data_IF_364852394168
#
_entry.id   IF_364852394168
#
_cell.length_a   1.000
_cell.length_b   1.000
_cell.length_c   1.000
_cell.angle_alpha   90.00
_cell.angle_beta   90.00
_cell.angle_gamma   90.00
#
_symmetry.space_group_name_H-M   'P 1'
#
loop_
_entity.id
_entity.type
_entity.pdbx_description
1 polymer ?
#
# COMPACT_ATOMS: atom_id res chain seq x y z
N UNK A 1 -22.75 -15.28 63.55
CA UNK A 1 -23.11 -16.37 63.25
C UNK A 1 -21.93 -17.26 63.05
N UNK A 2 -21.13 -17.88 63.97
CA UNK A 2 -19.63 -18.98 63.91
C UNK A 2 -20.39 -20.21 63.22
N UNK A 3 -19.08 -20.51 62.21
CA UNK A 3 -18.24 -21.60 62.65
C UNK A 3 -17.59 -22.27 61.02
N UNK A 4 -16.45 -22.60 61.66
CA UNK A 4 -15.61 -23.94 61.35
C UNK A 4 -15.05 -24.16 59.62
N UNK A 5 -13.93 -24.26 59.49
CA UNK A 5 -12.93 -25.08 58.84
C UNK A 5 -13.90 -26.04 58.59
N UNK A 6 -13.14 -27.02 57.41
CA UNK A 6 -13.32 -28.36 56.47
C UNK A 6 -12.38 -28.88 55.87
N UNK A 7 -11.33 -29.69 55.55
CA UNK A 7 -11.00 -30.55 54.26
C UNK A 7 -11.90 -31.40 53.69
N UNK A 8 -11.70 -31.60 52.53
CA UNK A 8 -11.90 -32.84 52.01
C UNK A 8 -11.17 -32.91 50.44
N UNK A 9 -9.90 -33.09 49.96
CA UNK A 9 -9.69 -34.98 49.09
C UNK A 9 -11.10 -34.88 48.48
N UNK A 10 -10.68 -35.18 47.41
CA UNK A 10 -10.33 -36.04 46.33
C UNK A 10 -11.54 -37.16 45.45
N UNK A 11 -11.11 -37.00 44.34
CA UNK A 11 -11.57 -38.18 43.04
C UNK A 11 -11.63 -37.52 41.65
N UNK A 12 -10.54 -37.93 41.38
CA UNK A 12 -10.20 -39.25 40.34
C UNK A 12 -11.75 -39.68 39.52
N UNK A 13 -11.07 -39.48 37.57
CA UNK A 13 -11.75 -40.00 37.02
C UNK A 13 -12.64 -40.14 36.05
N UNK A 14 -13.07 -39.91 34.90
CA UNK A 14 -14.08 -39.75 33.76
C UNK A 14 -14.06 -39.95 32.42
N UNK A 15 -13.14 -40.41 32.00
CA UNK A 15 -12.93 -40.76 30.63
C UNK A 15 -14.87 -41.35 30.10
N UNK A 16 -15.09 -40.95 29.54
CA UNK A 16 -16.05 -41.25 28.48
C UNK A 16 -16.79 -40.25 27.22
N UNK A 17 -15.74 -40.84 26.27
CA UNK A 17 -16.50 -41.41 25.04
C UNK A 17 -17.62 -40.40 24.33
N UNK A 18 -17.77 -40.26 23.02
CA UNK A 18 -18.01 -40.52 22.11
C UNK A 18 -19.02 -39.08 22.01
N UNK A 19 -18.85 -38.52 20.99
CA UNK A 19 -19.75 -37.37 20.92
C UNK A 19 -19.67 -37.36 19.14
N UNK A 20 -19.98 -38.07 18.17
CA UNK A 20 -19.72 -37.92 16.84
C UNK A 20 -20.06 -36.58 16.33
N UNK A 21 -20.01 -35.18 15.97
CA UNK A 21 -20.71 -34.44 15.60
C UNK A 21 -19.63 -34.11 14.35
N UNK A 22 -20.67 -35.20 13.78
CA UNK A 22 -20.57 -34.82 12.04
C UNK A 22 -21.09 -32.99 12.17
N UNK A 23 -19.99 -32.34 11.97
CA UNK A 23 -19.99 -30.87 10.98
C UNK A 23 -20.03 -31.17 9.95
N UNK A 24 -21.26 -31.00 9.19
CA UNK A 24 -21.01 -31.03 7.47
C UNK A 24 -20.42 -29.82 6.78
N UNK A 25 -19.15 -29.44 7.40
CA UNK A 25 -18.04 -28.11 6.56
C UNK A 25 -19.08 -28.46 5.37
N UNK A 26 -19.58 -27.31 4.92
CA UNK A 26 -19.65 -26.95 3.64
C UNK A 26 -18.50 -26.84 2.97
N UNK A 27 -18.51 -27.42 2.05
CA UNK A 27 -16.79 -27.20 1.31
C UNK A 27 -17.31 -26.06 -0.05
N UNK A 28 -16.82 -24.74 0.41
CA UNK A 28 -16.75 -23.76 -0.10
C UNK A 28 -15.71 -24.10 -0.83
N UNK A 29 -15.72 -24.55 -2.21
CA UNK A 29 -14.93 -24.32 -3.50
C UNK A 29 -14.22 -23.31 -3.49
N UNK A 30 -13.34 -22.82 -2.97
CA UNK A 30 -12.52 -21.44 -3.01
C UNK A 30 -11.59 -21.62 -4.10
N UNK A 31 -12.40 -21.02 -5.30
CA UNK A 31 -11.29 -20.70 -6.21
C UNK A 31 -10.21 -20.35 -5.98
N UNK A 32 -8.94 -20.75 -5.69
CA UNK A 32 -7.92 -20.37 -5.01
C UNK A 32 -7.59 -19.10 -5.90
N UNK A 33 -7.59 -17.89 -5.61
CA UNK A 33 -7.69 -16.91 -6.39
C UNK A 33 -6.05 -16.78 -6.87
N UNK A 34 -6.35 -16.77 -8.07
CA UNK A 34 -5.04 -16.68 -9.13
C UNK A 34 -4.23 -15.78 -8.21
N UNK A 35 -2.80 -15.91 -8.08
CA UNK A 35 -2.02 -14.73 -7.63
C UNK A 35 -1.79 -13.77 -8.97
N UNK A 36 -2.56 -12.90 -8.65
CA UNK A 36 -2.36 -11.71 -9.70
C UNK A 36 -0.40 -11.61 -10.16
N UNK A 37 -0.17 -11.57 -11.13
CA UNK A 37 0.89 -11.21 -11.39
C UNK A 37 1.31 -9.80 -10.86
N UNK A 38 2.79 -9.55 -10.01
CA UNK A 38 2.67 -8.24 -9.36
C UNK A 38 2.74 -6.87 -11.12
N UNK A 39 1.90 -5.96 -10.62
CA UNK A 39 1.74 -4.72 -11.81
C UNK A 39 2.54 -4.24 -11.37
N UNK A 40 3.55 -3.84 -12.21
CA UNK A 40 4.82 -3.48 -12.10
C UNK A 40 4.38 -1.91 -12.62
N UNK A 41 3.25 -1.31 -12.24
CA UNK A 41 3.45 -0.09 -12.44
C UNK A 41 2.57 0.48 -11.37
N UNK A 42 2.50 2.16 -10.84
CA UNK A 42 2.24 1.97 -9.91
C UNK A 42 0.64 2.23 -9.91
N UNK A 43 -0.24 1.63 -8.88
CA UNK A 43 -1.69 1.56 -9.78
C UNK A 43 -1.70 2.82 -9.08
N UNK A 44 -3.10 3.40 -10.06
CA UNK A 44 -3.92 4.71 -10.04
C UNK A 44 -4.66 4.85 -8.32
N UNK A 45 -4.85 5.72 -7.45
CA UNK A 45 -5.48 5.25 -6.50
C UNK A 45 -6.83 5.38 -6.77
N UNK A 46 -7.27 4.66 -5.68
CA UNK A 46 -8.78 4.28 -5.77
C UNK A 46 -9.38 5.36 -5.68
N UNK A 47 -9.32 6.07 -5.27
CA UNK A 47 -9.76 7.55 -5.03
C UNK A 47 -8.63 9.03 -5.63
N UNK A 48 -9.30 9.56 -6.60
CA UNK A 48 -8.45 10.96 -7.01
C UNK A 48 -8.16 11.82 -5.65
N UNK A 49 -7.49 12.73 -5.23
CA UNK A 49 -7.38 13.94 -4.41
C UNK A 49 -8.00 14.67 -4.41
N UNK A 50 -8.94 14.82 -5.74
CA UNK A 50 -9.71 16.07 -6.16
C UNK A 50 -11.11 15.38 -5.59
N UNK A 51 -11.77 14.32 -5.59
CA UNK A 51 -12.79 13.72 -5.10
C UNK A 51 -12.67 14.10 -3.33
N UNK A 52 -11.54 13.64 -2.84
CA UNK A 52 -11.54 13.73 -1.27
C UNK A 52 -11.36 15.44 -0.75
N UNK A 53 -10.81 16.16 -2.01
CA UNK A 53 -11.32 17.59 -1.25
C UNK A 53 -12.50 18.23 -1.62
N UNK A 54 -13.15 17.32 -2.40
CA UNK A 54 -14.47 17.98 -2.55
C UNK A 54 -15.26 17.72 -1.94
N UNK A 55 -15.78 15.90 -1.76
CA UNK A 55 -16.17 15.85 -0.15
C UNK A 55 -15.68 16.65 1.00
N UNK A 56 -14.38 16.91 1.21
CA UNK A 56 -14.26 17.79 2.49
C UNK A 56 -14.97 19.37 2.26
N UNK A 57 -15.12 19.86 1.23
CA UNK A 57 -15.66 21.00 1.19
C UNK A 57 -17.06 20.90 1.58
N UNK A 58 -18.15 19.79 1.12
CA UNK A 58 -19.26 19.66 1.70
C UNK A 58 -19.68 19.51 2.77
N UNK A 59 -19.07 18.62 3.28
CA UNK A 59 -18.72 18.40 4.78
C UNK A 59 -18.54 19.76 5.80
N UNK A 60 -17.48 20.54 5.68
CA UNK A 60 -16.91 22.18 6.09
C UNK A 60 -18.40 22.48 5.64
N UNK A 61 -19.11 22.55 4.84
CA UNK A 61 -20.48 23.47 4.72
C UNK A 61 -21.86 22.90 5.19
N UNK A 62 -21.56 21.74 5.57
CA UNK A 62 -22.46 20.96 5.97
C UNK A 62 -22.77 21.44 8.07
N UNK A 63 -21.01 21.39 8.67
CA UNK A 63 -21.38 21.64 9.83
C UNK A 63 -21.37 22.63 10.65
N UNK A 64 -21.92 24.12 10.10
CA UNK A 64 -22.76 25.30 10.67
C UNK A 64 -21.45 25.86 11.59
N UNK A 65 -20.51 25.81 10.56
CA UNK A 65 -19.25 27.20 10.56
C UNK A 65 -19.96 28.14 10.31
N UNK A 66 -18.59 29.48 11.58
CA UNK A 66 -19.68 30.81 11.30
C UNK A 66 -19.44 31.42 10.03
N UNK A 67 -18.16 31.33 9.81
CA UNK A 67 -17.53 31.63 8.32
C UNK A 67 -16.81 30.79 7.82
N UNK A 68 -17.38 29.49 6.93
CA UNK A 68 -16.91 28.41 6.23
C UNK A 68 -16.37 28.64 4.82
N UNK A 69 -16.87 30.26 4.48
CA UNK A 69 -15.96 30.37 2.49
C UNK A 69 -14.49 30.80 2.34
N UNK A 70 -14.30 31.14 4.26
CA UNK A 70 -12.57 31.48 4.25
C UNK A 70 -11.74 29.70 3.96
N UNK A 71 -12.37 29.69 4.69
CA UNK A 71 -11.87 27.36 5.15
C UNK A 71 -12.06 27.07 3.25
N UNK A 72 -13.26 26.91 3.08
CA UNK A 72 -13.06 26.71 1.60
C UNK A 72 -12.69 27.28 0.66
N UNK A 73 -12.07 28.53 0.54
CA UNK A 73 -11.05 29.16 -0.40
C UNK A 73 -9.76 28.66 -0.19
N UNK A 74 -9.60 28.84 1.15
CA UNK A 74 -8.14 28.50 1.91
C UNK A 74 -7.75 27.01 1.17
N UNK A 75 -8.70 25.64 1.42
CA UNK A 75 -8.85 24.47 1.07
C UNK A 75 -8.69 24.55 -0.40
N UNK A 76 -9.59 25.11 -1.30
CA UNK A 76 -9.79 25.07 -2.65
C UNK A 76 -7.74 25.70 -2.98
N UNK A 77 -7.22 26.88 -2.74
CA UNK A 77 -6.51 27.29 -3.08
C UNK A 77 -4.86 26.56 -2.47
N UNK A 78 -5.44 25.51 -1.52
CA UNK A 78 -3.97 25.60 -0.73
C UNK A 78 -2.98 26.35 -0.06
N UNK A 79 -3.51 27.76 0.43
CA UNK A 79 -2.22 28.54 0.86
C UNK A 79 -3.51 29.08 2.00
N UNK A 80 -2.89 29.92 2.77
CA UNK A 80 -3.81 30.53 4.52
C UNK A 80 -3.98 31.80 3.56
N UNK A 81 -5.28 32.13 4.22
CA UNK A 81 -5.86 33.60 3.81
C UNK A 81 -4.91 34.58 3.96
N UNK A 82 -4.79 35.36 2.83
CA UNK A 82 -3.85 36.59 2.59
C UNK A 82 -4.37 37.98 3.92
N UNK A 83 -4.37 37.99 5.17
CA UNK A 83 -4.76 38.69 6.14
C UNK A 83 -4.30 40.04 6.23
N UNK A 84 -2.84 40.15 5.57
CA UNK A 84 -2.39 41.45 5.47
C UNK A 84 -2.90 42.56 4.50
N UNK A 85 -2.99 41.69 2.95
CA UNK A 85 -4.24 42.30 2.09
C UNK A 85 -5.49 42.30 2.69
N UNK A 86 -6.15 41.77 3.58
CA UNK A 86 -7.46 41.97 3.91
C UNK A 86 -7.79 43.29 5.20
N UNK A 87 -6.77 43.52 5.15
CA UNK A 87 -6.76 44.70 6.69
C UNK A 87 -7.56 46.34 6.07
N UNK A 88 -8.46 46.46 6.74
CA UNK A 88 -9.27 47.92 6.67
C UNK A 88 -8.44 48.99 6.42
N UNK A 89 -8.74 49.70 5.82
CA UNK A 89 -7.35 51.16 5.02
C UNK A 89 -8.70 52.25 4.90
N UNK A 90 -7.90 53.38 5.95
CA UNK A 90 -9.17 54.62 5.89
C UNK A 90 -8.69 55.20 4.73
N UNK A 91 -9.25 55.07 3.80
CA UNK A 91 -8.49 56.32 2.28
C UNK A 91 -9.60 57.27 2.57
N UNK A 92 -8.91 58.49 3.02
CA UNK A 92 -9.38 59.66 3.62
C UNK A 92 -9.28 60.63 2.43
N UNK A 93 -9.02 60.84 0.93
CA UNK A 93 -8.33 61.53 -0.05
C UNK A 93 -10.11 61.49 -0.91
N UNK A 94 -10.10 63.32 -0.80
CA UNK A 94 -11.31 63.64 -0.99
C UNK A 94 -12.82 64.46 -0.72
N UNK A 95 -12.62 64.21 0.78
CA UNK A 95 -13.82 64.32 1.69
C UNK A 95 -13.46 65.62 2.66
N UNK A 96 -14.38 67.13 2.29
CA UNK A 96 -14.33 68.20 2.62
C UNK A 96 -15.26 68.14 4.05
N UNK A 97 -16.10 67.33 4.07
CA UNK A 97 -17.27 67.40 5.15
C UNK A 97 -16.98 66.34 6.45
N UNK A 98 -17.21 67.21 7.79
CA UNK A 98 -16.57 66.31 8.75
C UNK A 98 -17.76 64.95 9.30
N UNK A 99 -18.99 65.55 8.78
CA UNK A 99 -20.07 63.92 9.22
C UNK A 99 -19.56 62.90 7.83
N UNK A 100 -19.00 63.20 7.26
CA UNK A 100 -18.92 61.93 6.74
C UNK A 100 -17.55 61.51 6.31
N UNK A 101 -16.63 61.98 7.28
CA UNK A 101 -15.31 61.61 7.85
C UNK A 101 -15.65 60.84 8.99
N UNK A 102 -16.73 61.39 9.89
CA UNK A 102 -16.71 60.50 11.11
C UNK A 102 -17.53 59.41 10.74
N UNK A 103 -18.54 58.94 9.82
CA UNK A 103 -19.12 58.29 9.02
C UNK A 103 -18.18 56.72 8.43
N UNK A 104 -17.39 57.34 7.78
CA UNK A 104 -16.01 56.27 7.33
C UNK A 104 -14.84 55.74 8.34
N UNK A 105 -15.11 56.60 9.78
CA UNK A 105 -14.40 56.24 10.73
C UNK A 105 -15.00 55.33 11.27
N UNK A 106 -16.12 55.86 11.43
CA UNK A 106 -17.11 54.54 12.54
C UNK A 106 -17.14 53.13 11.32
N UNK A 107 -17.50 53.06 10.12
CA UNK A 107 -17.39 52.30 9.40
C UNK A 107 -15.98 51.41 9.25
N UNK A 108 -15.15 51.73 9.06
CA UNK A 108 -13.77 51.56 9.41
C UNK A 108 -13.57 50.56 10.28
N UNK A 109 -14.18 51.41 11.68
CA UNK A 109 -14.03 50.41 13.12
C UNK A 109 -14.85 48.99 12.63
N UNK A 110 -16.14 49.50 12.48
CA UNK A 110 -16.93 47.95 12.53
C UNK A 110 -16.19 46.90 11.36
N UNK A 111 -15.63 47.70 10.29
CA UNK A 111 -14.56 46.57 9.27
C UNK A 111 -13.73 46.18 10.41
N UNK A 112 -12.70 47.11 11.12
CA UNK A 112 -11.42 46.48 11.63
C UNK A 112 -11.78 45.03 12.87
N UNK A 113 -13.03 45.38 13.70
CA UNK A 113 -13.48 44.66 14.40
C UNK A 113 -13.98 43.35 14.11
N UNK A 114 -14.54 43.15 12.60
CA UNK A 114 -15.09 42.09 11.77
C UNK A 114 -13.44 41.01 11.33
N UNK A 115 -12.92 42.02 11.16
CA UNK A 115 -11.52 41.40 10.34
C UNK A 115 -11.06 40.93 11.40
N UNK A 116 -10.90 41.33 12.95
CA UNK A 116 -10.26 40.94 13.86
C UNK A 116 -10.73 39.58 14.45
N UNK A 117 -12.33 39.64 14.07
CA UNK A 117 -12.92 38.61 14.58
C UNK A 117 -12.99 37.46 13.94
N UNK A 118 -12.76 36.97 12.35
CA UNK A 118 -12.85 36.35 11.39
C UNK A 118 -11.33 36.17 11.59
N UNK A 119 -10.46 36.55 12.04
CA UNK A 119 -8.86 36.36 12.38
C UNK A 119 -8.74 35.50 13.36
N UNK A 120 -9.30 35.49 14.45
CA UNK A 120 -9.87 35.04 15.97
C UNK A 120 -10.56 34.07 15.38
N UNK A 121 -11.35 33.67 14.77
CA UNK A 121 -12.17 32.28 14.08
C UNK A 121 -11.30 31.54 13.46
N UNK A 122 -10.27 31.64 12.17
CA UNK A 122 -9.79 31.05 11.60
C UNK A 122 -8.97 30.38 12.65
N UNK A 123 -8.01 30.86 13.50
CA UNK A 123 -7.51 30.45 14.17
C UNK A 123 -7.61 29.38 15.23
N UNK A 124 -9.43 28.71 15.37
CA UNK A 124 -9.76 28.58 16.29
C UNK A 124 -10.04 26.95 15.21
N UNK A 125 -10.49 27.65 14.45
CA UNK A 125 -11.10 26.48 12.94
C UNK A 125 -10.25 25.65 12.76
N UNK A 126 -8.76 25.88 12.20
CA UNK A 126 -8.12 25.34 12.06
C UNK A 126 -7.94 23.54 12.50
N UNK A 127 -8.23 23.89 13.93
CA UNK A 127 -8.34 22.86 14.86
C UNK A 127 -8.87 21.58 14.52
N UNK A 128 -10.12 22.52 14.28
CA UNK A 128 -11.27 21.55 13.82
C UNK A 128 -11.40 21.04 12.63
N UNK A 129 -10.82 22.10 11.56
CA UNK A 129 -10.33 21.33 10.23
C UNK A 129 -9.32 20.28 10.09
N UNK A 130 -8.45 20.60 10.65
CA UNK A 130 -7.36 19.25 10.87
C UNK A 130 -8.12 18.00 11.63
N UNK A 131 -8.69 18.39 12.37
CA UNK A 131 -9.49 17.13 13.41
C UNK A 131 -10.57 16.13 11.91
N UNK A 132 -11.19 16.59 11.39
CA UNK A 132 -12.12 16.33 10.37
C UNK A 132 -10.96 16.01 8.91
N UNK A 133 -10.04 16.52 8.83
CA UNK A 133 -9.12 15.91 7.85
C UNK A 133 -8.72 14.60 8.07
N UNK A 134 -8.01 14.25 9.18
CA UNK A 134 -7.75 13.02 9.85
C UNK A 134 -9.03 12.34 10.31
N UNK A 135 -10.05 12.60 10.14
CA UNK A 135 -11.44 11.55 9.87
C UNK A 135 -11.52 10.89 9.20
N UNK A 136 -11.13 11.73 7.86
CA UNK A 136 -11.42 11.48 6.55
C UNK A 136 -10.23 9.98 5.88
N UNK A 137 -8.83 10.35 6.56
CA UNK A 137 -7.63 9.53 6.48
C UNK A 137 -7.84 7.98 6.82
N UNK A 138 -7.45 6.92 5.95
CA UNK A 138 -6.91 5.62 6.12
C UNK A 138 -6.22 5.46 7.75
N UNK A 139 -6.53 4.55 8.39
CA UNK A 139 -4.97 4.18 9.64
C UNK A 139 -4.05 4.44 9.10
N UNK A 140 -3.83 3.19 7.81
CA UNK A 140 -2.28 3.50 7.37
C UNK A 140 -1.62 4.73 7.09
N UNK A 141 -2.70 5.56 6.58
CA UNK A 141 -2.23 6.81 5.71
C UNK A 141 -2.05 7.97 7.35
N UNK A 142 -2.46 7.85 8.20
CA UNK A 142 -2.54 7.95 9.74
C UNK A 142 -1.25 7.85 10.17
N UNK A 143 -0.84 6.68 10.10
CA UNK A 143 -0.08 6.32 11.06
C UNK A 143 1.44 6.80 10.44
N UNK A 144 1.71 6.81 9.07
CA UNK A 144 2.76 7.36 8.00
C UNK A 144 2.57 8.92 8.48
N UNK A 145 1.60 9.63 8.68
CA UNK A 145 1.46 11.26 8.67
C UNK A 145 2.04 11.24 9.83
N UNK A 146 1.74 10.37 10.86
CA UNK A 146 2.13 10.51 12.53
C UNK A 146 4.00 10.31 12.88
N UNK A 147 4.25 9.52 11.68
CA UNK A 147 5.57 8.99 11.74
C UNK A 147 6.35 10.33 11.42
N UNK A 148 6.22 11.53 10.43
CA UNK A 148 6.98 12.37 9.86
C UNK A 148 7.84 12.96 10.78
N UNK A 149 8.76 13.18 10.30
CA UNK A 149 9.61 13.81 11.12
C UNK A 149 9.25 15.64 11.58
N UNK A 150 8.32 16.15 10.48
CA UNK A 150 7.82 17.71 10.87
C UNK A 150 6.93 18.09 11.39
N UNK A 151 6.09 16.23 12.05
CA UNK A 151 4.44 16.13 12.48
C UNK A 151 4.21 17.15 13.49
N UNK A 152 4.87 17.32 14.49
CA UNK A 152 5.00 18.15 16.01
C UNK A 152 4.98 20.00 15.67
N UNK A 153 5.54 19.63 14.80
CA UNK A 153 6.12 21.41 14.93
C UNK A 153 5.53 22.13 13.10
N UNK A 154 5.01 21.94 12.68
CA UNK A 154 3.99 22.32 11.46
C UNK A 154 2.75 21.47 11.07
N UNK A 155 2.75 20.39 11.23
CA UNK A 155 1.72 19.41 10.71
C UNK A 155 0.45 19.65 11.09
N UNK A 156 0.55 19.33 12.47
CA UNK A 156 -0.03 19.24 13.56
C UNK A 156 -1.33 20.52 13.55
N UNK A 157 -0.19 21.84 13.98
CA UNK A 157 -0.69 23.17 14.18
C UNK A 157 -1.47 23.48 12.51
N UNK A 158 -1.21 23.07 11.21
CA UNK A 158 -1.30 23.59 9.92
C UNK A 158 -2.21 22.74 9.01
N UNK A 159 -3.47 22.73 8.83
CA UNK A 159 -4.44 22.00 7.92
C UNK A 159 -3.75 21.84 6.78
N UNK A 160 -3.59 23.16 6.23
CA UNK A 160 -3.16 23.33 4.77
C UNK A 160 -2.13 22.56 4.73
N UNK A 161 -0.76 22.38 5.33
CA UNK A 161 0.06 22.03 5.09
C UNK A 161 -0.09 20.22 5.40
N UNK A 162 -1.20 20.14 6.19
CA UNK A 162 -1.47 18.69 6.16
C UNK A 162 -1.85 18.11 5.04
N UNK A 163 -2.97 18.68 4.50
CA UNK A 163 -3.28 18.53 3.08
C UNK A 163 -2.31 18.39 1.90
N UNK A 164 -1.13 19.24 1.61
CA UNK A 164 -0.34 19.00 1.00
C UNK A 164 0.31 17.49 1.30
N UNK A 165 0.67 17.51 2.52
CA UNK A 165 1.36 16.30 3.02
C UNK A 165 0.71 14.88 2.40
N UNK A 166 -1.03 14.98 2.48
CA UNK A 166 -1.68 13.94 2.18
C UNK A 166 -1.84 13.72 0.41
N UNK A 167 -2.10 15.30 0.42
CA UNK A 167 -1.91 15.10 -1.87
C UNK A 167 -0.62 14.51 -1.93
N UNK A 168 0.58 15.38 -1.56
CA UNK A 168 2.09 14.13 -1.71
C UNK A 168 1.96 12.48 -1.71
N UNK A 169 1.31 12.49 -0.96
CA UNK A 169 1.16 10.62 -0.42
C UNK A 169 -0.26 9.76 -1.35
N UNK A 170 -0.43 10.54 -1.53
CA UNK A 170 -1.87 10.29 -2.34
C UNK A 170 -1.73 10.14 -3.68
N UNK A 171 -0.29 10.77 -4.26
CA UNK A 171 -0.34 11.19 -5.91
C UNK A 171 1.40 10.46 -5.60
N UNK A 172 1.82 10.24 -4.26
CA UNK A 172 3.61 9.41 -4.50
C UNK A 172 2.52 8.24 -3.87
N UNK A 173 2.04 7.18 -4.98
CA UNK A 173 1.85 5.90 -4.80
C UNK A 173 3.12 5.40 -4.18
N UNK A 174 2.66 4.57 -3.14
CA UNK A 174 3.56 4.09 -2.47
C UNK A 174 5.16 3.86 -2.95
N UNK A 175 6.32 4.59 -2.02
CA UNK A 175 7.65 4.14 -1.64
C UNK A 175 7.94 3.25 -2.38
N UNK A 176 8.52 3.06 -3.65
CA UNK A 176 8.97 2.57 -4.98
C UNK A 176 8.65 0.82 -3.97
N UNK A 177 8.11 0.18 -4.60
CA UNK A 177 8.07 -1.17 -3.83
C UNK A 177 8.95 -2.01 -3.43
N UNK A 178 8.75 -2.23 -2.28
CA UNK A 178 10.00 -3.10 -1.25
C UNK A 178 10.01 -4.60 -2.58
N UNK A 179 9.12 -5.15 -3.63
CA UNK A 179 9.09 -6.03 -4.32
C UNK A 179 10.43 -6.25 -5.40
N UNK A 180 10.71 -4.97 -6.17
CA UNK A 180 11.91 -5.02 -7.39
C UNK A 180 13.36 -5.23 -6.44
N UNK A 181 13.67 -4.27 -4.94
CA UNK A 181 14.60 -4.47 -4.07
C UNK A 181 14.48 -5.99 -3.39
N UNK A 182 13.44 -6.53 -2.94
CA UNK A 182 13.72 -7.74 -2.72
C UNK A 182 13.78 -9.19 -3.94
N UNK A 183 13.22 -8.69 -4.81
CA UNK A 183 13.79 -9.57 -6.09
C UNK A 183 15.28 -9.29 -6.24
N UNK A 184 15.41 -8.12 -6.35
CA UNK A 184 17.07 -8.15 -6.78
C UNK A 184 17.89 -8.63 -5.74
N UNK A 185 17.92 -8.87 -4.44
CA UNK A 185 17.93 -9.30 -3.00
C UNK A 185 18.31 -10.80 -3.69
N UNK A 186 17.43 -11.61 -3.48
CA UNK A 186 17.19 -12.38 -4.19
C UNK A 186 17.99 -13.50 -5.50
N UNK A 187 17.73 -12.36 -6.54
CA UNK A 187 18.41 -12.98 -7.60
C UNK A 187 20.26 -12.64 -7.29
N UNK A 188 21.03 -11.57 -6.36
CA UNK A 188 21.74 -11.45 -6.13
C UNK A 188 22.59 -12.64 -5.32
N UNK A 189 21.32 -12.94 -4.53
CA UNK A 189 21.64 -14.56 -3.23
C UNK A 189 21.70 -15.52 -4.23
N UNK A 190 21.25 -15.84 -5.18
CA UNK A 190 20.77 -16.99 -5.72
C UNK A 190 22.10 -17.13 -6.88
N UNK A 191 22.15 -15.89 -8.13
CA UNK A 191 23.60 -15.96 -8.67
C UNK A 191 25.07 -15.78 -8.09
N UNK A 192 24.76 -15.56 -7.16
CA UNK A 192 26.16 -15.40 -6.16
C UNK A 192 26.18 -17.18 -5.31
N UNK A 193 25.48 -17.85 -5.47
CA UNK A 193 25.16 -19.18 -4.24
C UNK A 193 26.60 -20.09 -4.58
N UNK A 194 27.66 -19.92 -4.29
CA UNK A 194 28.52 -20.92 -4.48
C UNK A 194 29.16 -21.70 -3.39
N UNK A 195 29.44 -23.06 -3.61
CA UNK A 195 29.62 -23.94 -2.99
C UNK A 195 30.60 -23.26 -1.79
N UNK A 196 30.66 -23.98 -0.24
CA UNK A 196 31.04 -23.28 0.92
C UNK A 196 32.51 -24.39 0.80
N UNK A 197 33.29 -24.13 1.73
CA UNK A 197 34.17 -25.04 1.56
C UNK A 197 34.52 -26.18 2.43
N UNK A 198 33.56 -25.78 3.54
CA UNK A 198 33.18 -26.76 4.98
C UNK A 198 31.94 -27.36 4.43
N UNK A 199 30.62 -27.79 3.25
CA UNK A 199 29.82 -27.71 2.55
C UNK A 199 29.59 -29.08 1.83
N UNK A 200 28.75 -30.11 2.10
CA UNK A 200 28.74 -31.16 1.02
C UNK A 200 28.40 -30.75 -0.11
N UNK A 201 28.55 -31.80 -1.35
CA UNK A 201 27.87 -31.15 -2.37
C UNK A 201 26.13 -31.41 -2.66
N UNK A 202 25.71 -32.18 -1.86
CA UNK A 202 24.34 -32.41 -1.65
C UNK A 202 23.44 -31.09 -1.07
N UNK A 203 24.65 -30.66 0.47
CA UNK A 203 23.82 -29.61 1.34
C UNK A 203 23.76 -28.34 -0.10
N UNK A 204 24.68 -28.24 -0.75
CA UNK A 204 25.02 -26.94 -1.40
C UNK A 204 23.81 -27.05 -2.39
N UNK A 205 23.55 -28.17 -3.54
CA UNK A 205 22.59 -27.90 -4.74
C UNK A 205 21.54 -27.91 -3.44
N UNK A 206 21.22 -28.45 -2.30
CA UNK A 206 19.66 -28.18 -1.03
C UNK A 206 19.30 -26.39 -1.37
N UNK A 207 20.66 -25.95 -1.08
CA UNK A 207 20.47 -24.77 -0.68
C UNK A 207 20.25 -23.41 -2.16
N UNK A 208 21.01 -24.26 -3.00
CA UNK A 208 21.04 -23.64 -4.46
C UNK A 208 19.68 -23.76 -4.97
N UNK A 209 18.70 -24.97 -4.52
CA UNK A 209 17.55 -24.87 -4.90
C UNK A 209 16.24 -23.84 -4.30
N UNK A 210 16.42 -24.27 -3.20
CA UNK A 210 15.79 -22.89 -2.29
C UNK A 210 16.27 -21.56 -2.45
N UNK A 211 17.10 -21.35 -2.74
CA UNK A 211 17.75 -19.48 -3.50
C UNK A 211 16.80 -19.38 -4.75
N UNK A 212 16.83 -20.75 -5.77
CA UNK A 212 16.10 -20.50 -6.87
C UNK A 212 14.88 -20.36 -7.10
N UNK A 213 14.35 -21.81 -5.99
CA UNK A 213 12.82 -21.62 -5.99
C UNK A 213 11.88 -19.86 -5.00
N UNK A 214 12.91 -19.39 -4.44
CA UNK A 214 12.62 -18.27 -3.47
C UNK A 214 12.32 -17.30 -5.12
N UNK A 215 13.43 -16.93 -5.90
CA UNK A 215 13.20 -16.28 -7.24
C UNK A 215 12.20 -16.35 -8.22
N UNK A 216 11.99 -18.13 -8.32
CA UNK A 216 10.89 -18.79 -9.06
C UNK A 216 9.63 -17.84 -8.52
N UNK A 217 9.45 -17.75 -7.00
CA UNK A 217 8.16 -17.33 -6.41
C UNK A 217 7.50 -16.08 -6.70
N UNK A 218 8.75 -15.44 -7.13
CA UNK A 218 8.68 -13.22 -7.63
C UNK A 218 8.29 -13.71 -9.00
N UNK A 219 8.89 -14.06 -9.99
CA UNK A 219 9.27 -14.28 -11.31
C UNK A 219 8.07 -15.24 -11.83
N UNK A 220 8.07 -16.34 -11.47
CA UNK A 220 6.83 -17.00 -12.41
C UNK A 220 7.77 -18.26 -13.19
N UNK A 221 7.18 -19.14 -13.18
CA UNK A 221 7.54 -20.55 -14.12
C UNK A 221 7.82 -20.27 -15.75
N UNK A 222 7.10 -19.06 -15.71
CA UNK A 222 7.30 -18.75 -17.42
C UNK A 222 8.64 -17.38 -18.01
N UNK A 223 9.41 -17.23 -16.89
CA UNK A 223 9.94 -15.57 -17.18
C UNK A 223 10.85 -15.92 -18.07
N UNK A 224 11.82 -17.22 -18.29
CA UNK A 224 12.76 -17.37 -18.95
C UNK A 224 12.12 -17.68 -20.10
N UNK A 225 11.16 -18.26 -20.69
CA UNK A 225 11.15 -18.77 -21.46
C UNK A 225 11.09 -18.07 -23.05
N UNK A 226 10.81 -16.61 -22.61
CA UNK A 226 10.45 -15.52 -23.81
C UNK A 226 12.32 -15.18 -24.24
N UNK A 227 13.04 -15.25 -23.18
CA UNK A 227 14.71 -15.44 -22.65
C UNK A 227 14.99 -16.30 -24.07
N UNK A 228 15.20 -17.67 -23.59
CA UNK A 228 15.15 -18.90 -24.43
C UNK A 228 15.15 -18.95 -25.71
N UNK A 229 13.41 -18.64 -25.88
CA UNK A 229 13.40 -18.40 -27.24
C UNK A 229 13.96 -17.04 -28.25
N UNK A 230 14.26 -16.56 -27.57
CA UNK A 230 15.25 -14.99 -28.37
C UNK A 230 16.92 -15.73 -28.16
N UNK A 231 17.26 -16.84 -27.83
CA UNK A 231 18.75 -17.20 -27.75
C UNK A 231 18.92 -18.04 -28.10
N UNK A 232 20.07 -17.55 -29.74
CA UNK A 232 20.57 -18.51 -31.03
C UNK A 232 21.10 -19.98 -30.22
N UNK A 233 21.70 -19.83 -29.35
CA UNK A 233 22.49 -20.83 -28.69
C UNK A 233 21.53 -21.48 -27.79
N UNK A 234 20.07 -21.67 -27.75
CA UNK A 234 19.21 -22.42 -27.33
C UNK A 234 18.58 -22.88 -28.09
N UNK A 235 18.47 -22.49 -29.05
CA UNK A 235 17.80 -23.13 -30.21
C UNK A 235 18.70 -23.97 -31.15
N UNK A 236 19.84 -23.95 -31.20
CA UNK A 236 20.96 -24.36 -31.81
C UNK A 236 20.93 -26.29 -30.41
N UNK A 237 20.84 -25.92 -29.49
CA UNK A 237 21.26 -27.17 -28.48
C UNK A 237 19.77 -27.86 -28.34
N UNK A 238 18.65 -27.24 -28.20
CA UNK A 238 17.47 -27.70 -28.27
C UNK A 238 17.08 -28.42 -29.81
N UNK A 239 17.53 -27.94 -30.80
CA UNK A 239 17.83 -28.69 -31.97
C UNK A 239 18.72 -30.07 -32.04
N UNK A 240 19.86 -30.00 -31.69
CA UNK A 240 20.57 -30.89 -31.26
C UNK A 240 20.50 -31.92 -30.44
N UNK A 241 18.94 -31.90 -29.27
CA UNK A 241 18.68 -32.53 -28.05
C UNK A 241 17.73 -33.28 -28.58
N UNK A 242 16.62 -32.87 -29.61
CA UNK A 242 15.73 -33.56 -30.28
C UNK A 242 16.29 -33.92 -31.83
N UNK A 243 17.38 -33.44 -32.27
CA UNK A 243 17.95 -34.90 -33.20
C UNK A 243 18.44 -36.17 -32.76
N UNK A 244 19.08 -35.90 -31.42
CA UNK A 244 19.78 -36.91 -30.54
C UNK A 244 18.85 -37.48 -30.23
N UNK A 245 17.35 -37.44 -29.50
CA UNK A 245 16.42 -38.12 -29.15
C UNK A 245 15.80 -39.19 -30.19
N UNK A 246 15.77 -38.61 -31.40
CA UNK A 246 15.15 -38.87 -32.59
C UNK A 246 15.89 -40.05 -33.00
N UNK A 247 17.64 -40.02 -32.74
CA UNK A 247 18.03 -41.27 -33.53
C UNK A 247 18.50 -42.08 -31.99
N UNK A 248 18.35 -41.89 -30.79
CA UNK A 248 18.25 -43.13 -29.72
C UNK A 248 16.63 -43.78 -29.96
N UNK A 249 15.58 -43.34 -30.61
CA UNK A 249 14.59 -44.07 -30.84
C UNK A 249 14.39 -44.64 -31.75
N UNK A 250 15.24 -44.23 -33.07
CA UNK A 250 15.01 -45.06 -34.10
C UNK A 250 16.18 -46.44 -34.13
N UNK A 251 17.05 -46.56 -33.50
CA UNK A 251 18.29 -46.89 -32.98
C UNK A 251 17.55 -48.51 -32.08
N UNK A 252 17.04 -48.27 -31.24
CA UNK A 252 16.07 -48.88 -30.35
C UNK A 252 15.07 -49.32 -30.95
N UNK A 253 14.13 -48.71 -32.01
CA UNK A 253 13.26 -49.50 -32.87
C UNK A 253 13.93 -50.80 -33.72
N UNK A 254 14.97 -50.41 -34.09
CA UNK A 254 15.93 -51.29 -35.27
C UNK A 254 16.23 -52.46 -34.18
N UNK A 255 16.74 -52.41 -33.03
CA UNK A 255 16.94 -53.35 -31.94
C UNK A 255 15.78 -54.43 -31.71
N UNK A 256 14.60 -53.37 -31.24
CA UNK A 256 13.95 -54.31 -31.45
C UNK A 256 13.02 -55.23 -32.39
N UNK A 257 13.42 -54.35 -33.68
CA UNK A 257 13.17 -55.26 -35.08
C UNK A 257 13.70 -56.69 -35.39
N UNK A 258 15.16 -56.19 -34.94
CA UNK A 258 16.19 -57.24 -34.99
C UNK A 258 16.26 -58.57 -34.35
N UNK A 259 15.74 -58.08 -33.04
CA UNK A 259 15.42 -59.25 -32.41
C UNK A 259 14.27 -60.35 -32.22
N UNK A 260 13.52 -59.10 -32.82
CA UNK A 260 11.70 -59.96 -33.46
C UNK A 260 12.42 -60.95 -34.68
N UNK A 261 12.88 -60.86 -35.33
CA UNK A 261 13.76 -61.22 -36.79
C UNK A 261 14.31 -62.63 -36.09
N UNK A 262 15.15 -62.00 -35.29
CA UNK A 262 16.10 -63.07 -35.01
C UNK A 262 15.23 -64.68 -34.19
N UNK A 263 14.43 -64.14 -33.00
CA UNK A 263 13.53 -65.69 -32.47
C UNK A 263 13.06 -65.90 -33.45
N UNK A 264 12.46 -65.54 -34.71
CA UNK A 264 11.53 -66.06 -35.50
C UNK A 264 11.95 -67.06 -36.58
N UNK A 265 13.63 -67.03 -36.72
CA UNK A 265 14.50 -68.11 -37.84
C UNK A 265 14.97 -68.83 -36.82
N UNK A 266 14.81 -69.34 -35.38
CA UNK A 266 15.11 -69.75 -34.16
C UNK A 266 14.37 -71.20 -34.11
N UNK A 267 12.59 -71.08 -34.66
CA UNK A 267 11.86 -71.73 -34.20
C UNK A 267 11.69 -72.48 -35.55
#
# INVERSE_FOLDING_TARGET
MTRRNQSTRGVRGGNRFGGNRQTSGNSQNTKKKEKRSPKYHPSDPDFPYADVTRSLIERIGMEGLEYPQIMISSIKELNEPDWDGLKPKLDLTGQEDEIEKEAKKEELKTESVEYHRQKRYWSKAKWHVHSLIMSFVTSKMKDKILQEVNYNEKIESDPIELLRRINKFMTTSDVIDWEPITLWEALQKWVNCRQKGNETVIEYRKRFEECATTVLSFLGDSWLEVFAAKTTAYHETITRLMACRIEKRSELQLKSKNFKQNFRMSL
#
